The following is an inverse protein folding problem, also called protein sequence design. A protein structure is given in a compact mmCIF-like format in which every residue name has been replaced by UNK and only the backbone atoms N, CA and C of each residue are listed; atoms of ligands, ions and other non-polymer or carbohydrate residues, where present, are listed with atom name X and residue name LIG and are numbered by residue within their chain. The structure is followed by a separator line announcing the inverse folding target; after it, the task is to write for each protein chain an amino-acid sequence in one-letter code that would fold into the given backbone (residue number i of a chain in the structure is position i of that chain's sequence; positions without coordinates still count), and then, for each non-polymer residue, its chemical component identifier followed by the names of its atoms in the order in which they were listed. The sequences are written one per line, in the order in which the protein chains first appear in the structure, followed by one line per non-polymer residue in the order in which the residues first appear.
data_IF_180174578744
#
_entry.id   IF_180174578744
#
_cell.length_a   1.000
_cell.length_b   1.000
_cell.length_c   1.000
_cell.angle_alpha   90.00
_cell.angle_beta   90.00
_cell.angle_gamma   90.00
#
_symmetry.space_group_name_H-M   'P 1'
#
loop_
_entity.id
_entity.type
_entity.pdbx_description
1 polymer ?
#
# COMPACT_ATOMS: atom_id res chain seq x y z
N UNK A 1 -1.91 -15.07 -10.06
CA UNK A 1 -2.17 -15.07 -9.10
C UNK A 1 -1.96 -16.66 -8.48
N UNK A 2 -1.76 -17.23 -7.36
CA UNK A 2 -1.80 -18.91 -6.85
C UNK A 2 -4.04 -19.22 -7.15
N UNK A 3 -4.08 -20.07 -7.28
CA UNK A 3 -5.94 -20.56 -7.52
C UNK A 3 -5.36 -22.22 -7.18
N UNK A 4 -6.46 -22.31 -6.35
CA UNK A 4 -6.99 -23.46 -6.08
C UNK A 4 -7.78 -24.24 -7.18
N UNK A 5 -7.56 -24.83 -8.10
CA UNK A 5 -8.07 -25.11 -9.10
C UNK A 5 -9.12 -26.22 -8.75
N UNK A 6 -9.24 -27.02 -7.59
CA UNK A 6 -10.42 -27.58 -6.53
C UNK A 6 -11.23 -26.62 -6.28
N UNK A 7 -10.93 -25.63 -6.02
CA UNK A 7 -12.22 -24.64 -4.91
C UNK A 7 -13.42 -24.98 -4.64
N UNK A 8 -14.23 -25.27 -3.52
CA UNK A 8 -15.75 -25.63 -2.73
C UNK A 8 -16.25 -24.86 -3.14
N UNK A 9 -17.58 -25.42 -3.75
CA UNK A 9 -18.80 -24.36 -4.02
C UNK A 9 -19.23 -24.34 -2.46
N UNK A 10 -19.47 -22.89 -2.09
CA UNK A 10 -20.26 -22.46 -0.96
C UNK A 10 -21.16 -23.10 -0.62
N UNK A 11 -21.19 -23.51 1.07
CA UNK A 11 -21.99 -24.07 1.79
C UNK A 11 -23.61 -23.72 1.88
N UNK A 12 -23.85 -23.62 0.68
CA UNK A 12 -25.58 -22.99 0.83
C UNK A 12 -26.21 -23.73 -0.16
N UNK A 13 -27.76 -23.72 -0.42
CA UNK A 13 -28.47 -24.43 -1.20
C UNK A 13 -28.33 -26.06 -1.07
N UNK A 14 -28.63 -26.54 -1.89
CA UNK A 14 -27.97 -28.03 -2.33
C UNK A 14 -26.32 -28.63 -1.99
N UNK A 15 -25.41 -27.20 -1.24
CA UNK A 15 -24.73 -27.76 -0.52
C UNK A 15 -23.96 -27.06 0.81
N UNK A 16 -25.60 -26.83 1.44
CA UNK A 16 -25.77 -26.73 3.04
C UNK A 16 -25.19 -27.83 3.74
N UNK A 17 -25.53 -28.87 3.32
CA UNK A 17 -25.26 -30.57 4.38
C UNK A 17 -24.09 -30.80 4.09
N UNK A 18 -22.78 -30.48 2.76
CA UNK A 18 -22.13 -31.68 2.77
C UNK A 18 -20.76 -31.13 2.91
N UNK A 19 -19.86 -32.15 3.35
CA UNK A 19 -18.55 -31.85 3.89
C UNK A 19 -17.78 -30.86 2.72
N UNK A 20 -16.56 -30.63 3.10
CA UNK A 20 -15.88 -29.44 2.23
C UNK A 20 -15.42 -30.47 0.79
N UNK A 21 -15.16 -31.58 1.48
CA UNK A 21 -14.41 -32.51 -0.23
C UNK A 21 -15.68 -32.98 -0.80
N UNK A 22 -16.41 -33.07 -0.53
CA UNK A 22 -18.05 -32.82 -1.37
C UNK A 22 -18.55 -32.17 -2.24
N UNK A 23 -17.71 -30.52 -1.65
CA UNK A 23 -18.65 -29.40 -2.54
C UNK A 23 -16.72 -29.60 -3.31
N UNK A 24 -16.29 -29.90 -3.65
CA UNK A 24 -15.36 -29.73 -4.48
C UNK A 24 -15.90 -30.77 -6.05
N UNK A 25 -15.26 -29.98 -7.05
CA UNK A 25 -14.92 -30.75 -8.27
C UNK A 25 -14.51 -32.19 -8.43
N UNK A 26 -13.36 -32.48 -7.84
CA UNK A 26 -12.68 -33.93 -7.53
C UNK A 26 -13.14 -33.64 -6.13
N UNK A 27 -13.51 -34.25 -5.69
CA UNK A 27 -14.01 -35.00 -3.96
C UNK A 27 -12.97 -35.78 -3.48
N UNK A 28 -12.10 -36.39 -4.30
CA UNK A 28 -11.05 -37.47 -3.82
C UNK A 28 -9.37 -36.92 -3.50
N UNK A 29 -9.19 -35.66 -4.03
CA UNK A 29 -8.46 -34.36 -3.82
C UNK A 29 -8.25 -33.03 -3.12
N UNK A 30 -7.41 -32.88 -2.46
CA UNK A 30 -7.06 -31.96 -1.52
C UNK A 30 -7.14 -30.74 -2.46
N UNK A 31 -6.57 -29.60 -2.09
CA UNK A 31 -6.28 -28.67 -2.81
C UNK A 31 -4.99 -28.48 -4.22
N UNK A 32 -5.93 -28.29 -5.41
CA UNK A 32 -5.29 -28.10 -6.18
C UNK A 32 -4.43 -26.93 -6.77
N UNK A 33 -3.76 -26.75 -6.49
CA UNK A 33 -2.82 -24.96 -6.81
C UNK A 33 -2.14 -25.46 -8.27
N UNK A 34 -2.58 -24.03 -8.82
CA UNK A 34 -2.49 -23.35 -10.11
C UNK A 34 -1.52 -21.96 -10.11
N UNK A 35 -0.39 -21.35 -10.93
CA UNK A 35 -0.17 -19.97 -11.22
C UNK A 35 -1.05 -19.64 -12.33
N UNK A 36 -2.12 -19.18 -12.09
CA UNK A 36 -3.12 -17.94 -13.54
C UNK A 36 -2.80 -17.15 -13.88
N UNK A 37 -2.45 -16.35 -14.70
CA UNK A 37 -2.45 -15.26 -14.77
C UNK A 37 -4.24 -13.88 -15.15
N UNK A 38 -4.84 -14.43 -13.84
CA UNK A 38 -5.99 -13.84 -13.90
C UNK A 38 -5.73 -13.14 -13.31
N UNK A 39 -6.78 -11.55 -12.80
CA UNK A 39 -6.67 -10.56 -11.76
C UNK A 39 -7.20 -9.51 -12.50
N UNK A 40 -7.14 -8.63 -12.30
CA UNK A 40 -7.10 -7.22 -13.04
C UNK A 40 -6.76 -5.95 -11.59
N UNK A 41 -6.50 -4.94 -12.35
CA UNK A 41 -5.42 -3.45 -11.49
C UNK A 41 -5.38 -2.62 -12.17
N UNK A 42 -5.84 -1.17 -11.73
CA UNK A 42 -5.89 -0.20 -12.08
C UNK A 42 -5.17 0.84 -11.37
N UNK A 43 -4.63 1.45 -11.55
CA UNK A 43 -3.84 2.67 -11.13
C UNK A 43 -4.01 4.38 -11.56
N UNK A 44 -4.74 5.25 -10.68
CA UNK A 44 -5.17 6.33 -10.94
C UNK A 44 -4.17 7.74 -10.03
N UNK A 45 -3.47 8.17 -11.02
CA UNK A 45 -2.50 9.36 -10.10
C UNK A 45 -2.32 10.56 -11.00
N UNK A 46 -2.16 11.66 -9.67
CA UNK A 46 -2.03 13.07 -9.75
C UNK A 46 -0.69 13.04 -9.18
N UNK A 47 0.27 13.47 -10.81
CA UNK A 47 1.34 13.85 -10.68
C UNK A 47 1.90 15.52 -10.41
N UNK A 48 2.80 15.86 -9.46
CA UNK A 48 3.00 17.38 -9.52
C UNK A 48 4.39 17.67 -10.07
N UNK A 49 5.40 18.09 -10.42
CA UNK A 49 6.73 18.77 -10.73
C UNK A 49 7.07 19.98 -10.24
N UNK A 50 7.98 20.26 -9.75
CA UNK A 50 8.58 21.28 -9.06
C UNK A 50 10.05 21.47 -9.55
N UNK A 51 9.95 22.55 -10.60
CA UNK A 51 11.40 22.34 -11.19
C UNK A 51 11.61 24.06 -11.11
N UNK A 52 13.25 24.04 -10.02
CA UNK A 52 13.57 25.50 -9.99
C UNK A 52 14.86 25.28 -10.37
N UNK A 53 15.15 26.45 -10.69
CA UNK A 53 16.90 26.31 -11.08
C UNK A 53 17.12 28.04 -9.96
N UNK A 54 18.69 27.78 -9.25
CA UNK A 54 19.67 29.24 -9.34
C UNK A 54 18.70 30.37 -8.45
N UNK A 55 17.41 29.92 -8.01
CA UNK A 55 16.40 31.48 -7.30
C UNK A 55 16.69 31.41 -6.30
N UNK A 56 17.50 32.76 -6.43
CA UNK A 56 18.51 33.21 -4.90
C UNK A 56 19.81 32.08 -5.02
N UNK A 57 20.52 31.07 -5.41
CA UNK A 57 21.36 29.90 -5.05
C UNK A 57 20.58 28.61 -4.90
N UNK A 58 19.71 28.39 -4.60
CA UNK A 58 18.77 27.43 -5.15
C UNK A 58 18.08 26.99 -5.96
N UNK A 59 18.73 25.75 -6.18
CA UNK A 59 18.23 24.79 -7.04
C UNK A 59 17.46 23.53 -6.50
N UNK A 60 16.37 23.52 -6.97
CA UNK A 60 15.28 22.82 -6.49
C UNK A 60 14.40 21.72 -7.86
N UNK A 61 14.46 20.26 -7.26
CA UNK A 61 13.53 19.88 -8.08
C UNK A 61 12.79 18.75 -6.99
N UNK A 62 11.01 18.99 -7.36
CA UNK A 62 10.49 18.28 -6.54
C UNK A 62 9.18 17.34 -6.94
N UNK A 63 8.78 16.28 -6.69
CA UNK A 63 7.66 15.73 -7.40
C UNK A 63 7.24 15.07 -6.36
N UNK A 64 5.70 15.17 -6.41
CA UNK A 64 4.94 14.81 -5.41
C UNK A 64 3.47 13.96 -6.38
N UNK A 65 3.43 12.60 -5.56
CA UNK A 65 2.87 11.78 -6.40
C UNK A 65 1.54 11.74 -5.74
N UNK A 66 0.36 11.41 -5.69
CA UNK A 66 -0.56 11.51 -5.36
C UNK A 66 -1.69 10.38 -6.01
N UNK A 67 -1.83 8.96 -5.68
CA UNK A 67 -2.20 7.62 -6.33
C UNK A 67 -3.04 6.93 -5.74
N UNK A 68 -3.99 6.36 -6.23
CA UNK A 68 -4.94 5.03 -5.84
C UNK A 68 -4.48 4.05 -7.02
N UNK A 69 -4.11 3.23 -6.13
CA UNK A 69 -4.05 1.27 -6.92
C UNK A 69 -5.01 0.54 -6.63
N UNK A 70 -6.06 -0.19 -7.06
CA UNK A 70 -6.33 -1.10 -6.83
C UNK A 70 -6.45 -2.16 -7.48
N UNK A 71 -6.52 -3.45 -6.71
CA UNK A 71 -6.29 -4.56 -7.56
C UNK A 71 -7.16 -5.65 -6.77
N UNK A 72 -7.34 -7.19 -7.87
CA UNK A 72 -8.02 -8.04 -7.28
C UNK A 72 -6.99 -8.77 -6.56
N UNK A 73 -5.17 -8.57 -6.37
CA UNK A 73 -4.60 -9.42 -6.28
C UNK A 73 -3.70 -8.24 -4.96
N UNK A 74 -2.78 -9.11 -3.99
CA UNK A 74 -1.65 -8.84 -3.76
C UNK A 74 -0.14 -9.07 -4.13
N UNK A 75 0.27 -7.89 -5.08
CA UNK A 75 1.05 -7.92 -5.97
C UNK A 75 2.70 -8.25 -5.42
N UNK A 76 2.49 -8.55 -3.74
CA UNK A 76 4.37 -8.81 -3.21
C UNK A 76 4.10 -9.88 -3.25
N UNK A 77 3.60 -10.72 -3.58
CA UNK A 77 3.81 -12.37 -3.57
C UNK A 77 2.55 -12.91 -4.77
N UNK A 78 3.01 -13.96 -5.49
CA UNK A 78 2.24 -14.20 -6.49
C UNK A 78 1.18 -15.11 -5.86
N UNK A 79 1.06 -15.74 -4.29
CA UNK A 79 0.29 -16.65 -3.58
C UNK A 79 -0.47 -15.93 -2.39
N UNK A 80 -0.63 -14.77 -2.56
CA UNK A 80 -1.39 -14.02 -1.53
C UNK A 80 -2.65 -12.89 -2.45
N UNK A 81 -4.02 -13.37 -2.06
CA UNK A 81 -4.99 -12.85 -3.00
C UNK A 81 -6.20 -14.03 -2.93
N UNK A 82 -7.26 -13.60 -3.24
CA UNK A 82 -8.04 -14.76 -3.36
C UNK A 82 -7.86 -15.87 -4.12
N UNK A 83 -7.75 -17.39 -3.39
CA UNK A 83 -7.08 -18.27 -4.18
C UNK A 83 -8.38 -19.16 -4.85
N UNK A 84 -9.45 -18.96 -4.47
CA UNK A 84 -10.56 -19.31 -4.78
C UNK A 84 -11.15 -19.62 -6.77
N UNK A 85 -10.94 -20.27 -7.44
CA UNK A 85 -10.66 -20.43 -8.94
C UNK A 85 -12.81 -19.84 -9.22
N UNK A 86 -13.52 -20.31 -8.24
CA UNK A 86 -14.99 -20.29 -8.46
C UNK A 86 -15.31 -18.58 -8.49
N UNK A 87 -14.33 -17.99 -7.88
CA UNK A 87 -14.56 -16.31 -7.57
C UNK A 87 -12.96 -15.56 -7.40
N UNK A 88 -12.84 -15.46 -8.16
CA UNK A 88 -11.38 -14.87 -8.47
C UNK A 88 -11.06 -13.49 -8.29
N UNK A 89 -12.42 -12.51 -8.70
CA UNK A 89 -13.23 -11.07 -8.57
C UNK A 89 -13.53 -10.68 -7.13
N UNK A 90 -13.73 -11.64 -5.94
CA UNK A 90 -14.82 -11.50 -5.50
C UNK A 90 -13.99 -10.75 -4.25
N UNK A 91 -12.89 -10.26 -4.13
CA UNK A 91 -12.26 -9.11 -3.77
C UNK A 91 -11.38 -8.35 -4.36
N UNK A 92 -11.72 -6.75 -3.91
CA UNK A 92 -10.90 -5.94 -4.17
C UNK A 92 -10.21 -5.33 -3.67
N UNK A 93 -9.26 -4.55 -3.65
CA UNK A 93 -9.07 -3.67 -2.49
C UNK A 93 -7.66 -2.53 -2.43
N UNK A 94 -7.13 -2.27 -2.05
CA UNK A 94 -5.96 -1.17 -2.21
C UNK A 94 -5.03 -1.81 -2.67
N UNK A 95 -4.19 -1.15 -3.34
CA UNK A 95 -2.64 -2.03 -3.73
C UNK A 95 -1.58 -1.60 -3.35
N UNK A 96 -1.21 -2.67 -2.03
CA UNK A 96 -0.33 -2.52 -1.08
C UNK A 96 1.13 -2.22 -1.34
N UNK A 97 0.83 -1.78 -2.79
CA UNK A 97 2.08 -1.43 -3.23
C UNK A 97 2.06 -0.39 -3.57
N UNK A 98 1.23 0.41 -3.88
CA UNK A 98 1.18 1.73 -4.41
C UNK A 98 1.02 2.70 -3.20
N UNK A 99 2.31 3.80 -2.64
CA UNK A 99 1.57 4.08 -2.06
C UNK A 99 1.11 5.53 -1.80
N UNK A 100 -0.22 6.23 -0.75
CA UNK A 100 -1.18 6.85 -0.77
C UNK A 100 -0.53 7.92 -1.95
N UNK A 101 0.72 8.63 -0.85
CA UNK A 101 1.24 10.23 -1.27
C UNK A 101 2.60 9.74 -1.32
N UNK A 102 3.42 10.35 -1.99
CA UNK A 102 4.60 10.37 -1.81
C UNK A 102 5.34 11.56 -2.12
N UNK A 103 6.45 11.85 -1.83
CA UNK A 103 7.17 13.97 -2.17
C UNK A 103 8.54 13.10 -2.24
N UNK A 104 9.53 13.05 -2.97
CA UNK A 104 10.69 13.13 -3.51
C UNK A 104 11.47 14.19 -3.60
N UNK A 105 11.89 15.42 -2.60
CA UNK A 105 12.85 16.49 -2.72
C UNK A 105 14.19 16.38 -2.97
N UNK A 106 14.87 16.97 -4.25
CA UNK A 106 16.33 17.23 -4.26
C UNK A 106 16.49 18.80 -4.14
N UNK A 107 17.52 19.36 -3.75
CA UNK A 107 17.60 20.90 -3.38
C UNK A 107 19.20 20.62 -3.01
N UNK A 108 19.43 22.15 -3.76
CA UNK A 108 20.99 22.52 -3.88
C UNK A 108 21.05 24.00 -3.24
N UNK A 109 21.76 24.05 -2.38
CA UNK A 109 21.47 25.67 -1.86
C UNK A 109 23.23 26.06 -1.64
N UNK A 110 22.95 27.21 -2.38
CA UNK A 110 24.26 28.04 -2.49
C UNK A 110 24.48 28.80 -1.49
N UNK A 111 24.88 28.57 -0.03
CA UNK A 111 25.08 29.70 0.96
C UNK A 111 25.50 30.97 0.75
N UNK A 112 24.98 32.00 1.05
CA UNK A 112 24.93 33.91 0.53
C UNK A 112 25.97 33.96 1.55
N UNK A 113 27.33 33.51 2.11
CA UNK A 113 28.41 34.11 2.73
C UNK A 113 29.84 34.45 2.04
N UNK A 114 29.96 35.44 2.99
CA UNK A 114 31.09 35.39 2.02
C UNK A 114 30.89 37.17 1.62
N UNK A 115 32.57 37.89 1.41
CA UNK A 115 32.49 39.32 1.14
C UNK A 115 31.66 39.66 -0.51
N UNK A 116 30.86 40.74 -0.33
CA UNK A 116 30.04 41.23 -1.23
C UNK A 116 28.64 40.00 -1.43
N UNK A 117 28.10 39.40 -0.59
CA UNK A 117 26.99 38.23 -0.74
C UNK A 117 26.26 38.87 0.52
N UNK A 118 24.70 38.25 0.65
CA UNK A 118 23.78 38.89 2.06
C UNK A 118 24.00 38.80 3.00
N UNK A 119 25.12 37.68 3.38
CA UNK A 119 25.36 36.92 4.80
C UNK A 119 26.96 37.30 4.80
N UNK A 120 27.63 37.74 6.07
CA UNK A 120 28.94 38.31 5.90
C UNK A 120 29.45 38.92 5.34
N UNK A 121 28.86 39.95 4.75
CA UNK A 121 29.38 40.79 3.25
C UNK A 121 30.95 41.62 3.71
N UNK A 122 31.11 42.17 5.02
CA UNK A 122 31.96 42.53 5.22
C UNK A 122 33.58 42.00 5.65
N UNK A 123 32.95 40.83 5.87
CA UNK A 123 34.45 40.10 6.45
C UNK A 123 35.64 40.23 5.80
N UNK A 124 37.08 39.92 6.52
CA UNK A 124 38.10 40.28 6.24
C UNK A 124 38.78 39.10 5.27
N UNK A 125 39.66 39.71 4.71
CA UNK A 125 40.27 38.26 3.08
C UNK A 125 40.51 36.92 3.60
N UNK A 126 40.52 36.37 5.27
CA UNK A 126 41.49 35.79 5.56
C UNK A 126 39.98 34.96 5.95
N UNK A 127 38.92 35.52 6.54
CA UNK A 127 37.53 34.95 7.35
C UNK A 127 36.71 34.25 5.74
N UNK A 128 37.14 35.59 4.71
CA UNK A 128 36.27 34.97 3.36
C UNK A 128 36.92 33.74 2.61
N UNK A 129 37.88 33.53 2.87
CA UNK A 129 38.87 32.28 2.27
C UNK A 129 37.44 30.79 3.01
N UNK A 130 37.33 30.80 4.46
CA UNK A 130 36.67 29.82 4.81
C UNK A 130 35.19 29.92 5.03
N UNK A 131 34.38 31.14 4.83
CA UNK A 131 32.97 31.22 4.88
C UNK A 131 32.67 31.01 3.15
N UNK A 132 33.10 31.31 2.47
CA UNK A 132 32.88 31.66 1.20
C UNK A 132 32.57 30.62 -0.11
N UNK A 133 31.55 30.42 -0.44
CA UNK A 133 31.58 29.12 -1.63
C UNK A 133 31.18 27.39 -0.82
N UNK A 134 30.35 27.75 0.00
CA UNK A 134 29.39 26.54 0.66
C UNK A 134 28.10 26.41 0.14
N UNK A 135 27.96 25.08 -0.33
CA UNK A 135 26.60 24.68 -0.97
C UNK A 135 26.24 23.42 -0.09
N UNK A 136 24.75 23.51 0.66
CA UNK A 136 24.33 22.45 1.23
C UNK A 136 22.97 21.68 -0.08
N UNK A 137 23.68 20.51 -0.21
CA UNK A 137 22.40 19.78 -0.82
C UNK A 137 22.21 18.20 -0.21
N UNK A 138 21.02 18.24 -0.51
CA UNK A 138 20.23 16.93 0.02
C UNK A 138 19.05 16.33 -0.78
N UNK A 139 18.81 15.39 -0.84
CA UNK A 139 17.52 14.54 -1.33
C UNK A 139 16.51 14.41 0.23
N UNK A 140 15.57 14.32 0.19
CA UNK A 140 13.99 14.38 1.25
C UNK A 140 13.24 13.59 0.49
N UNK A 141 12.68 12.06 1.18
CA UNK A 141 11.97 11.41 0.84
C UNK A 141 10.81 11.45 1.58
N UNK A 142 9.53 11.98 1.54
CA UNK A 142 8.21 11.31 2.47
C UNK A 142 7.44 10.77 1.71
N UNK A 143 6.65 9.74 2.68
CA UNK A 143 5.36 8.84 2.03
C UNK A 143 4.48 8.19 3.46
N UNK A 144 3.39 8.08 2.99
CA UNK A 144 2.31 8.00 4.09
C UNK A 144 2.06 6.50 3.89
N UNK A 145 3.39 5.90 3.35
CA UNK A 145 3.12 3.77 3.16
C UNK A 145 2.39 3.87 2.33
N UNK A 146 2.86 2.35 2.21
CA UNK A 146 1.39 1.36 1.76
C UNK A 146 0.01 0.88 2.20
N UNK A 147 -0.85 0.55 1.69
CA UNK A 147 -2.18 0.28 2.69
C UNK A 147 -1.76 -1.12 2.98
N UNK A 148 -2.45 -1.67 4.10
CA UNK A 148 -2.32 -3.05 4.39
C UNK A 148 -3.77 -3.21 4.94
N UNK A 149 -4.16 -4.34 4.22
CA UNK A 149 -5.03 -5.40 4.30
C UNK A 149 -5.56 -5.63 5.92
N UNK A 150 -6.55 -5.86 6.51
CA UNK A 150 -7.07 -6.21 7.48
C UNK A 150 -7.35 -7.90 7.59
N UNK A 151 -6.67 -8.69 7.92
CA UNK A 151 -7.04 -10.21 7.66
C UNK A 151 -7.96 -10.38 8.83
N UNK A 152 -9.08 -11.73 8.79
CA UNK A 152 -9.79 -12.22 9.76
C UNK A 152 -9.60 -13.47 9.61
N UNK A 153 -10.49 -14.28 10.36
CA UNK A 153 -10.76 -15.97 9.71
C UNK A 153 -11.31 -16.01 8.79
N UNK A 154 -11.58 -17.36 7.96
CA UNK A 154 -11.90 -17.34 6.93
C UNK A 154 -13.19 -18.29 7.14
N UNK A 155 -14.32 -17.60 7.34
CA UNK A 155 -15.69 -18.22 7.32
C UNK A 155 -16.52 -18.28 6.13
N UNK A 156 -16.12 -18.45 5.04
CA UNK A 156 -16.67 -19.07 3.71
C UNK A 156 -16.98 -20.13 3.47
N UNK A 157 -16.59 -21.51 4.25
CA UNK A 157 -16.74 -22.53 4.01
C UNK A 157 -16.30 -23.01 3.18
N UNK A 158 -14.70 -22.31 2.40
CA UNK A 158 -14.15 -23.39 0.87
C UNK A 158 -12.64 -23.49 1.32
N UNK A 159 -12.01 -23.18 2.71
CA UNK A 159 -10.99 -23.21 3.11
C UNK A 159 -10.07 -22.82 2.31
N UNK A 160 -10.28 -21.31 2.25
CA UNK A 160 -9.01 -19.94 1.84
C UNK A 160 -8.24 -20.15 3.27
N UNK A 161 -7.01 -19.59 2.81
CA UNK A 161 -5.81 -19.35 3.63
C UNK A 161 -6.32 -17.92 4.43
N UNK A 162 -7.29 -17.01 4.33
CA UNK A 162 -7.71 -15.89 4.88
C UNK A 162 -8.95 -15.74 4.48
N UNK A 163 -9.65 -15.56 5.71
CA UNK A 163 -10.84 -13.94 5.23
C UNK A 163 -10.58 -12.77 5.48
N UNK A 164 -11.58 -11.93 4.79
CA UNK A 164 -11.69 -10.37 4.85
C UNK A 164 -12.72 -9.92 5.66
N UNK A 165 -12.45 -8.95 7.23
CA UNK A 165 -13.93 -8.73 7.82
C UNK A 165 -14.28 -7.67 7.04
N UNK A 166 -15.44 -7.64 7.64
CA UNK A 166 -16.64 -6.49 7.57
C UNK A 166 -15.95 -5.28 8.42
N UNK A 167 -15.87 -4.12 7.97
CA UNK A 167 -15.60 -2.57 8.29
C UNK A 167 -16.77 -2.08 8.84
N UNK A 168 -17.47 -2.45 9.94
CA UNK A 168 -18.63 -1.95 10.67
C UNK A 168 -18.61 -0.33 11.33
N UNK A 169 -17.28 0.33 11.52
CA UNK A 169 -16.96 1.09 11.41
C UNK A 169 -16.07 2.32 11.09
N UNK A 170 -16.12 3.78 11.14
CA UNK A 170 -14.33 3.99 11.30
C UNK A 170 -13.37 3.52 12.11
N UNK A 171 -12.41 3.19 11.49
CA UNK A 171 -11.39 2.59 12.30
C UNK A 171 -10.32 3.44 13.00
N UNK A 172 -10.19 5.25 12.58
CA UNK A 172 -9.56 5.96 13.36
C UNK A 172 -10.38 6.77 14.15
N UNK A 173 -11.47 5.93 14.74
CA UNK A 173 -11.90 7.18 15.81
C UNK A 173 -12.08 6.24 17.12
N UNK A 174 -12.54 6.71 18.50
CA UNK A 174 -13.05 5.83 19.52
C UNK A 174 -11.99 4.60 19.60
N UNK A 175 -10.66 5.18 19.64
CA UNK A 175 -9.68 4.31 20.93
C UNK A 175 -8.72 4.82 21.41
N UNK A 176 -7.81 4.73 21.86
CA UNK A 176 -6.76 5.54 22.97
C UNK A 176 -5.64 6.05 21.84
N UNK A 177 -5.43 5.30 20.84
CA UNK A 177 -4.56 5.92 19.93
C UNK A 177 -2.51 6.02 20.63
N UNK A 178 -2.57 4.89 20.97
CA UNK A 178 -1.18 4.84 21.78
C UNK A 178 -0.09 3.94 20.30
N UNK A 179 1.21 4.02 20.66
CA UNK A 179 1.62 3.33 19.96
C UNK A 179 1.76 1.84 19.32
N UNK A 180 0.74 1.12 20.66
CA UNK A 180 0.70 -0.41 20.06
C UNK A 180 -0.70 -0.55 19.63
N UNK A 181 -1.90 0.58 19.46
CA UNK A 181 -3.12 0.27 19.27
C UNK A 181 -3.00 1.88 17.79
N UNK A 182 -2.44 1.10 16.80
CA UNK A 182 -2.78 2.40 15.45
C UNK A 182 -4.93 2.42 14.89
N UNK A 183 -5.03 1.84 14.87
CA UNK A 183 -6.68 1.20 14.41
C UNK A 183 -7.35 0.72 15.67
N UNK A 184 -8.73 0.99 15.44
CA UNK A 184 -10.08 0.71 16.64
C UNK A 184 -10.16 -1.17 15.72
N UNK A 185 -9.26 -2.07 16.54
CA UNK A 185 -9.58 -3.42 15.66
C UNK A 185 -11.28 -3.70 16.18
N UNK A 186 -11.83 -3.44 16.91
CA UNK A 186 -13.50 -3.43 16.91
C UNK A 186 -13.99 -2.69 16.06
N UNK A 187 -13.85 -2.03 14.94
CA UNK A 187 -14.61 -2.02 13.91
C UNK A 187 -14.37 -3.29 12.64
N UNK A 188 -14.04 -4.02 12.77
CA UNK A 188 -13.74 -5.48 11.94
C UNK A 188 -14.36 -6.59 12.69
N UNK A 189 -15.36 -7.20 12.33
CA UNK A 189 -16.43 -8.28 12.15
C UNK A 189 -16.34 -9.25 11.27
N UNK A 190 -15.76 -10.76 11.70
CA UNK A 190 -16.01 -11.83 10.32
C UNK A 190 -17.05 -11.92 9.99
N UNK A 191 -17.46 -11.64 8.42
CA UNK A 191 -19.00 -12.22 7.65
C UNK A 191 -19.46 -13.49 8.22
N UNK A 192 -20.15 -13.43 8.47
CA UNK A 192 -20.91 -15.03 8.45
C UNK A 192 -20.29 -16.47 7.38
N UNK A 193 -20.80 -17.47 8.34
CA UNK A 193 -20.10 -18.13 8.01
C UNK A 193 -21.16 -18.64 6.58
N UNK A 194 -20.69 -19.20 5.75
CA UNK A 194 -21.00 -19.25 3.82
C UNK A 194 -21.34 -17.96 3.40
N UNK A 195 -20.36 -17.10 2.93
CA UNK A 195 -20.63 -15.97 2.76
C UNK A 195 -19.37 -15.46 2.08
N UNK A 196 -19.49 -14.33 1.25
CA UNK A 196 -18.14 -14.15 0.48
C UNK A 196 -17.75 -13.06 1.70
N UNK A 197 -16.92 -12.56 1.94
CA UNK A 197 -16.37 -11.46 2.53
C UNK A 197 -16.59 -9.91 1.14
#
# INVERSE_FOLDING_TARGET
MFMDLNSAYLPTGQYAGMSLAQRRFFPQWGRIGSWIPIGWAKYDALIVSLRDREWHGLTLISNFTWAKGLASSNMRTSDIGITDLLNPYGVSGEAQWVPEKSLITGYSYTLPFGRGKELASSVGPVMNKVLSGWTASGITTFSTGSPQPVYGRDLTGVALSRGYPDRICDPRKNFNQTRLEWFNTSCFVNAPFGTWP
#
